data_IF_248963477722
#
_entry.id   IF_248963477722
#
_cell.length_a   1.000
_cell.length_b   1.000
_cell.length_c   1.000
_cell.angle_alpha   90.00
_cell.angle_beta   90.00
_cell.angle_gamma   90.00
#
_symmetry.space_group_name_H-M   'P 1'
#
loop_
_entity.id
_entity.type
_entity.pdbx_description
1 polymer ?
#
# COMPACT_ATOMS: atom_id res chain seq x y z
N UNK A 1 29.64 22.43 -27.01
CA UNK A 1 29.50 23.03 -25.41
C UNK A 1 28.79 21.84 -24.76
N UNK A 2 29.27 20.78 -24.30
CA UNK A 2 28.58 19.95 -23.74
C UNK A 2 28.63 19.60 -22.01
N UNK A 3 28.01 20.87 -21.33
CA UNK A 3 28.26 20.69 -19.84
C UNK A 3 27.23 20.60 -18.85
N UNK A 4 26.28 20.05 -19.61
CA UNK A 4 24.64 20.75 -18.79
C UNK A 4 23.99 19.20 -18.44
N UNK A 5 25.24 18.19 -18.67
CA UNK A 5 24.32 16.70 -18.26
C UNK A 5 24.68 15.84 -17.16
N UNK A 6 25.61 16.86 -16.52
CA UNK A 6 26.75 15.99 -15.36
C UNK A 6 25.41 16.60 -14.10
N UNK A 7 24.53 17.66 -13.83
CA UNK A 7 24.01 18.53 -12.62
C UNK A 7 22.66 17.79 -12.49
N UNK A 8 21.96 16.80 -13.51
CA UNK A 8 20.33 16.06 -13.46
C UNK A 8 20.80 15.52 -12.65
N UNK A 9 21.70 13.87 -12.21
CA UNK A 9 21.43 12.95 -11.17
C UNK A 9 21.38 13.85 -9.95
N UNK A 10 22.23 14.85 -9.84
CA UNK A 10 22.12 15.48 -8.23
C UNK A 10 20.92 15.86 -8.12
N UNK A 11 20.29 16.85 -8.91
CA UNK A 11 19.18 17.58 -8.75
C UNK A 11 17.73 16.66 -8.54
N UNK A 12 17.81 15.41 -9.45
CA UNK A 12 17.19 14.18 -9.37
C UNK A 12 17.09 14.06 -7.52
N UNK A 13 18.42 13.78 -7.09
CA UNK A 13 18.22 12.49 -5.78
C UNK A 13 18.07 13.90 -4.95
N UNK A 14 18.29 15.16 -4.76
CA UNK A 14 17.75 16.20 -3.81
C UNK A 14 16.20 16.37 -4.26
N UNK A 15 15.55 16.13 -4.99
CA UNK A 15 14.37 16.04 -5.38
C UNK A 15 13.56 14.91 -4.44
N UNK A 16 13.95 13.89 -4.77
CA UNK A 16 14.06 12.57 -3.54
C UNK A 16 13.85 12.82 -1.97
N UNK A 17 14.70 13.53 -1.47
CA UNK A 17 15.21 13.67 -0.53
C UNK A 17 14.37 15.02 0.23
N UNK A 18 13.95 15.64 -0.81
CA UNK A 18 13.01 16.61 -0.15
C UNK A 18 11.39 15.77 -0.33
N UNK A 19 11.02 15.28 -0.88
CA UNK A 19 9.82 14.16 -0.62
C UNK A 19 9.53 13.55 0.50
N UNK A 20 10.67 13.03 0.79
CA UNK A 20 10.82 12.01 2.34
C UNK A 20 10.14 13.15 3.40
N UNK A 21 10.72 14.47 3.31
CA UNK A 21 10.69 15.43 4.58
C UNK A 21 8.84 15.88 4.48
N UNK A 22 8.24 15.72 3.54
CA UNK A 22 6.99 16.43 3.14
C UNK A 22 6.23 15.96 4.27
N UNK A 23 6.52 14.96 4.71
CA UNK A 23 5.26 14.10 5.45
C UNK A 23 5.68 14.93 7.40
N UNK A 24 6.95 15.15 7.64
CA UNK A 24 7.49 15.66 8.99
C UNK A 24 7.32 17.41 8.82
N UNK A 25 7.60 17.92 7.72
CA UNK A 25 7.13 19.21 7.69
C UNK A 25 5.85 19.49 7.33
N UNK A 26 4.94 18.75 7.49
CA UNK A 26 2.95 18.88 7.49
C UNK A 26 2.80 18.53 9.33
N UNK A 27 3.76 17.70 9.68
CA UNK A 27 3.60 17.46 11.40
C UNK A 27 3.10 15.87 11.45
N UNK A 28 3.25 15.66 10.56
CA UNK A 28 3.35 13.97 10.58
C UNK A 28 4.07 12.91 10.72
N UNK A 29 4.06 11.92 11.86
CA UNK A 29 5.14 11.00 12.25
C UNK A 29 5.04 9.69 11.57
N UNK A 30 5.92 9.89 10.73
CA UNK A 30 6.30 8.20 9.69
C UNK A 30 7.37 7.37 10.64
N UNK A 31 6.17 5.93 10.83
CA UNK A 31 7.18 4.87 11.04
C UNK A 31 7.19 3.83 10.53
N UNK A 32 8.49 3.02 9.93
CA UNK A 32 8.77 2.33 8.92
C UNK A 32 9.13 0.93 9.38
N UNK A 33 8.80 0.29 8.71
CA UNK A 33 9.51 -1.46 8.85
C UNK A 33 9.69 -2.19 7.52
N UNK A 34 10.61 -2.65 7.02
CA UNK A 34 10.91 -3.02 5.70
C UNK A 34 9.83 -2.40 4.61
N UNK A 35 8.60 -2.79 4.11
CA UNK A 35 7.98 -1.99 3.15
C UNK A 35 6.99 -1.59 3.91
N UNK A 36 6.09 -1.62 5.12
CA UNK A 36 5.21 -0.90 5.48
C UNK A 36 5.70 0.49 6.49
N UNK A 37 4.64 1.16 6.33
CA UNK A 37 4.54 2.67 6.65
C UNK A 37 3.46 2.87 7.12
N UNK A 38 3.66 2.96 8.96
CA UNK A 38 2.47 3.94 9.67
C UNK A 38 2.30 5.19 9.56
N UNK A 39 1.60 6.15 9.25
CA UNK A 39 1.60 7.58 9.59
C UNK A 39 0.21 8.05 10.42
N UNK A 40 1.31 8.53 11.31
CA UNK A 40 0.43 9.54 12.40
C UNK A 40 0.28 10.83 12.49
N UNK A 41 -0.95 11.25 12.62
CA UNK A 41 -1.00 12.86 13.24
C UNK A 41 -1.31 12.80 14.21
N UNK A 42 -0.57 14.43 14.63
CA UNK A 42 -0.92 15.05 16.18
C UNK A 42 -2.14 15.46 16.69
N UNK A 43 -2.80 14.60 17.30
CA UNK A 43 -4.09 15.44 17.92
C UNK A 43 -4.11 16.09 19.11
N UNK A 44 -4.21 17.42 18.82
CA UNK A 44 -3.62 18.92 19.94
C UNK A 44 -3.69 18.44 21.35
N UNK A 45 -3.81 17.45 21.61
CA UNK A 45 -3.91 16.98 23.19
C UNK A 45 -2.36 16.00 23.48
N UNK A 46 -1.61 16.30 22.73
CA UNK A 46 -0.59 15.23 22.73
C UNK A 46 -0.55 13.93 22.69
N UNK A 47 -1.50 13.54 21.66
CA UNK A 47 -1.78 12.06 21.38
C UNK A 47 -1.51 11.77 20.07
N UNK A 48 -1.09 10.54 19.55
CA UNK A 48 -1.07 10.20 18.26
C UNK A 48 -2.04 9.47 18.01
N UNK A 49 -2.27 9.81 16.18
CA UNK A 49 -3.38 9.37 16.30
C UNK A 49 -3.27 8.84 14.75
N UNK A 50 -3.34 7.21 14.64
CA UNK A 50 -2.92 6.85 13.17
C UNK A 50 -3.85 7.07 12.07
N UNK A 51 -3.40 7.78 11.25
CA UNK A 51 -3.96 8.48 10.00
C UNK A 51 -4.03 7.09 8.62
N UNK A 52 -2.64 6.60 8.13
CA UNK A 52 -2.51 5.39 7.40
C UNK A 52 -1.24 4.57 7.41
N UNK A 53 -2.00 3.51 7.53
CA UNK A 53 -1.20 2.17 7.12
C UNK A 53 -0.65 1.57 5.36
N UNK A 54 -0.08 1.94 4.64
CA UNK A 54 0.34 1.64 3.18
C UNK A 54 1.46 0.91 3.71
N UNK A 55 1.84 -0.02 2.68
CA UNK A 55 3.41 -1.37 2.41
C UNK A 55 3.10 -1.00 0.60
N UNK A 56 4.37 -1.05 0.35
CA UNK A 56 4.93 -0.96 -1.13
C UNK A 56 5.95 -2.27 -1.61
N UNK A 57 5.37 -2.88 -2.47
CA UNK A 57 6.32 -3.82 -2.68
C UNK A 57 7.07 -3.27 -3.76
N UNK A 58 8.44 -3.97 -3.89
CA UNK A 58 9.28 -2.99 -4.71
C UNK A 58 9.29 -3.86 -5.86
N UNK A 59 9.21 -5.33 -5.97
CA UNK A 59 9.56 -5.86 -6.90
C UNK A 59 8.36 -6.86 -8.15
N UNK A 60 6.60 -5.92 -7.64
CA UNK A 60 6.12 -6.52 -8.50
C UNK A 60 4.80 -5.24 -8.59
N UNK A 61 5.50 -4.26 -8.42
CA UNK A 61 4.14 -3.09 -8.65
C UNK A 61 2.60 -3.12 -7.91
N UNK A 62 2.71 -3.32 -6.69
CA UNK A 62 1.48 -3.83 -5.73
C UNK A 62 1.80 -2.53 -4.85
N UNK A 63 1.03 -1.96 -4.72
CA UNK A 63 0.60 -1.24 -3.34
C UNK A 63 -0.74 -1.70 -2.53
N UNK A 64 -0.26 -1.82 -0.97
CA UNK A 64 -1.24 -1.89 0.03
C UNK A 64 -1.40 -1.06 0.84
N UNK A 65 -2.90 -0.67 0.70
CA UNK A 65 -3.83 -0.05 1.75
C UNK A 65 -4.31 -0.68 2.86
N UNK A 66 -3.40 -0.79 4.20
CA UNK A 66 -4.17 -1.69 4.93
C UNK A 66 -4.97 -0.85 5.98
N UNK A 67 -4.71 1.08 5.80
CA UNK A 67 -5.41 1.10 6.44
C UNK A 67 -5.67 3.09 5.87
N UNK A 68 -6.92 3.50 5.87
CA UNK A 68 -6.98 4.98 5.26
C UNK A 68 -7.96 5.41 5.63
N UNK A 69 -7.51 6.26 6.92
CA UNK A 69 -8.01 7.40 7.83
C UNK A 69 -8.16 8.24 7.81
N UNK A 70 -7.48 9.28 6.78
CA UNK A 70 -7.63 10.66 6.17
C UNK A 70 -8.89 11.31 6.57
N UNK A 71 -10.54 10.89 6.39
CA UNK A 71 -11.65 11.32 6.92
C UNK A 71 -11.61 11.33 8.43
N UNK A 72 -10.67 10.85 8.92
CA UNK A 72 -11.39 11.04 10.15
C UNK A 72 -10.10 12.10 11.33
N UNK A 73 -9.28 12.48 10.25
CA UNK A 73 -8.20 13.75 10.68
C UNK A 73 -9.33 14.93 10.79
N UNK A 74 -9.15 15.74 11.74
CA UNK A 74 -9.83 16.73 11.72
C UNK A 74 -9.46 17.99 10.74
N UNK A 75 -9.98 19.00 9.98
CA UNK A 75 -9.17 19.81 9.26
C UNK A 75 -8.33 20.97 9.86
N UNK A 76 -7.18 21.04 9.35
CA UNK A 76 -6.51 22.17 9.33
C UNK A 76 -4.71 22.29 8.82
N UNK A 77 -4.57 23.33 8.22
CA UNK A 77 -3.82 23.98 7.28
C UNK A 77 -2.61 22.88 6.85
N UNK A 78 -2.01 21.93 7.83
CA UNK A 78 -1.09 21.41 7.09
C UNK A 78 -2.16 19.97 7.28
N UNK A 79 -3.06 19.44 6.80
CA UNK A 79 -3.68 18.67 6.56
C UNK A 79 -3.29 17.84 5.21
N UNK A 80 -2.82 16.77 5.07
CA UNK A 80 -2.74 15.92 3.47
C UNK A 80 -3.56 15.38 3.37
N UNK A 81 -3.61 15.20 2.38
CA UNK A 81 -4.43 14.03 1.27
C UNK A 81 -3.90 12.75 1.14
N UNK A 82 -4.59 11.51 0.97
CA UNK A 82 -4.29 10.28 1.04
C UNK A 82 -3.32 10.18 -0.20
N UNK A 83 -3.42 10.64 -1.24
CA UNK A 83 -2.88 10.90 -2.65
C UNK A 83 -1.09 11.87 -2.03
N UNK A 84 -1.16 12.99 -1.31
CA UNK A 84 -0.06 12.88 -1.21
C UNK A 84 0.69 12.30 -0.17
N UNK A 85 0.09 11.86 0.48
CA UNK A 85 0.69 10.85 1.55
C UNK A 85 1.18 9.66 0.98
N UNK A 86 0.26 8.92 0.00
CA UNK A 86 1.15 7.94 -0.44
C UNK A 86 1.73 8.26 -1.59
N UNK A 87 1.99 9.53 -2.67
CA UNK A 87 3.14 10.10 -3.28
C UNK A 87 4.64 10.20 -2.53
N UNK A 88 4.49 10.39 -1.47
CA UNK A 88 5.40 11.15 -0.87
C UNK A 88 5.94 9.71 0.04
N UNK A 89 5.39 8.35 0.19
CA UNK A 89 5.83 7.05 0.68
C UNK A 89 6.09 6.64 -0.33
N UNK A 90 5.50 6.09 -1.63
CA UNK A 90 6.02 5.57 -2.65
C UNK A 90 7.29 6.22 -3.74
N UNK A 91 7.79 7.58 -3.04
CA UNK A 91 8.72 7.90 -3.96
C UNK A 91 10.26 7.46 -2.73
N UNK A 92 9.84 7.51 -1.15
CA UNK A 92 10.74 7.17 -0.63
C UNK A 92 10.96 5.14 -0.92
N UNK A 93 9.73 4.28 -1.59
CA UNK A 93 10.08 3.72 -1.46
C UNK A 93 10.98 3.33 -3.18
N UNK A 94 11.12 4.37 -3.68
CA UNK A 94 11.85 4.53 -4.93
C UNK A 94 11.12 3.76 -6.17
N UNK A 95 9.57 4.47 -5.80
CA UNK A 95 8.41 4.03 -6.75
C UNK A 95 7.32 5.29 -7.39
N UNK A 96 7.29 5.16 -8.15
CA UNK A 96 6.67 5.94 -9.28
C UNK A 96 4.91 5.45 -9.00
N UNK A 97 3.64 6.54 -8.58
CA UNK A 97 2.11 6.19 -8.12
C UNK A 97 1.93 5.46 -9.76
N UNK A 98 1.74 6.00 -10.53
CA UNK A 98 1.52 4.84 -12.02
C UNK A 98 2.26 4.17 -12.60
N UNK A 99 3.55 3.41 -11.82
CA UNK A 99 4.41 2.67 -11.96
C UNK A 99 3.46 1.12 -10.84
N UNK A 100 2.27 1.17 -10.40
CA UNK A 100 1.59 0.16 -9.33
C UNK A 100 0.51 -0.10 -10.05
N UNK A 101 0.13 -1.87 -10.96
CA UNK A 101 -0.48 -1.99 -11.64
C UNK A 101 -1.65 -2.75 -10.74
N UNK A 102 -1.23 -3.15 -9.41
CA UNK A 102 -2.36 -3.30 -8.25
C UNK A 102 -2.27 -2.89 -7.27
N UNK A 103 -3.63 -2.33 -6.71
CA UNK A 103 -3.72 -1.82 -5.69
C UNK A 103 -4.45 -2.68 -4.66
N UNK A 104 -3.82 -3.26 -3.43
CA UNK A 104 -4.78 -3.72 -2.40
C UNK A 104 -5.29 -2.55 -1.64
N UNK A 105 -6.99 -3.18 -1.02
CA UNK A 105 -7.33 -2.38 -0.51
C UNK A 105 -7.83 -3.43 1.00
N UNK A 106 -7.60 -3.31 2.57
CA UNK A 106 -8.09 -4.06 3.48
C UNK A 106 -8.92 -3.57 3.66
N UNK A 107 -10.09 -4.35 4.07
CA UNK A 107 -11.55 -4.10 4.79
C UNK A 107 -11.19 -3.89 6.19
N UNK A 108 -11.59 -2.31 6.69
CA UNK A 108 -11.33 -2.41 8.15
C UNK A 108 -12.52 -2.29 8.80
N UNK A 109 -13.26 -3.51 8.92
CA UNK A 109 -14.52 -3.89 9.36
C UNK A 109 -15.44 -3.39 9.46
N UNK A 110 -15.31 -2.99 7.79
CA UNK A 110 -16.59 -2.42 7.53
C UNK A 110 -17.99 -3.21 7.41
N UNK A 111 -19.13 -2.84 8.19
CA UNK A 111 -19.92 -3.56 8.23
C UNK A 111 -20.95 -3.45 6.81
N UNK A 112 -20.90 -2.62 6.26
CA UNK A 112 -21.34 -2.27 4.95
C UNK A 112 -20.59 -2.99 3.91
N UNK A 113 -19.47 -2.82 4.09
CA UNK A 113 -18.85 -3.64 2.89
C UNK A 113 -18.46 -5.00 3.25
N UNK A 114 -18.35 -5.34 4.88
CA UNK A 114 -18.49 -7.21 4.31
C UNK A 114 -19.87 -7.36 4.44
N UNK A 115 -21.27 -7.03 4.61
CA UNK A 115 -22.75 -7.03 3.97
C UNK A 115 -22.34 -7.29 2.43
N UNK A 116 -21.74 -6.01 1.57
CA UNK A 116 -21.63 -6.30 0.08
C UNK A 116 -20.97 -7.60 -0.09
N UNK A 117 -19.63 -8.10 0.35
CA UNK A 117 -18.97 -8.75 -0.37
C UNK A 117 -19.69 -10.62 0.39
N UNK A 118 -20.07 -10.36 1.41
CA UNK A 118 -21.28 -11.62 2.00
C UNK A 118 -22.31 -11.80 0.61
N UNK A 119 -23.17 -10.95 0.76
CA UNK A 119 -23.91 -10.32 -0.78
C UNK A 119 -23.56 -11.13 -2.28
N UNK A 120 -22.39 -10.45 -2.82
CA UNK A 120 -21.61 -11.08 -3.80
C UNK A 120 -21.46 -12.36 -3.52
N UNK A 121 -20.53 -13.17 -2.68
CA UNK A 121 -20.26 -14.55 -3.00
C UNK A 121 -21.83 -15.21 -3.29
N UNK A 122 -22.59 -14.73 -2.00
CA UNK A 122 -23.92 -15.60 -1.60
C UNK A 122 -24.83 -15.63 -3.06
N UNK A 123 -24.79 -14.18 -3.97
CA UNK A 123 -25.66 -14.27 -5.03
C UNK A 123 -24.95 -15.02 -6.56
N UNK A 124 -23.14 -15.21 -6.43
CA UNK A 124 -22.93 -16.13 -7.07
C UNK A 124 -22.62 -17.46 -6.40
N UNK A 125 -23.17 -18.36 -5.62
CA UNK A 125 -23.32 -19.54 -4.90
C UNK A 125 -22.11 -20.22 -4.50
N UNK A 126 -21.36 -19.01 -4.20
CA UNK A 126 -19.36 -19.25 -3.40
C UNK A 126 -19.80 -19.42 -2.03
N UNK A 127 -18.36 -20.34 -1.86
CA UNK A 127 -18.29 -20.22 -0.27
C UNK A 127 -18.01 -18.81 0.43
N UNK A 128 -17.86 -18.67 1.92
CA UNK A 128 -18.02 -17.13 2.19
C UNK A 128 -16.27 -16.40 2.07
N UNK A 129 -15.43 -18.13 2.07
CA UNK A 129 -14.27 -17.20 1.27
C UNK A 129 -13.92 -17.63 0.02
N UNK A 130 -14.71 -17.79 -0.63
CA UNK A 130 -14.18 -18.15 -2.41
C UNK A 130 -13.56 -17.06 -2.78
N UNK A 131 -12.29 -16.69 -3.55
CA UNK A 131 -12.20 -15.51 -4.58
C UNK A 131 -12.85 -15.71 -5.44
N UNK A 132 -13.80 -13.93 -5.60
CA UNK A 132 -14.51 -13.50 -6.55
C UNK A 132 -13.77 -12.15 -7.58
N UNK A 133 -13.99 -13.03 -8.69
CA UNK A 133 -13.64 -11.34 -9.87
C UNK A 133 -14.65 -10.96 -10.46
N UNK A 134 -14.15 -9.68 -9.82
CA UNK A 134 -15.68 -8.62 -10.69
C UNK A 134 -15.33 -7.73 -11.81
N UNK A 135 -15.57 -7.58 -13.04
CA UNK A 135 -15.44 -6.78 -13.78
C UNK A 135 -16.53 -6.14 -14.26
N UNK A 136 -16.07 -4.89 -15.49
CA UNK A 136 -17.10 -3.84 -15.83
C UNK A 136 -18.21 -4.72 -16.76
N UNK A 137 -19.47 -4.22 -16.12
CA UNK A 137 -20.60 -5.31 -16.76
C UNK A 137 -21.22 -6.21 -16.08
N UNK A 138 -20.61 -6.48 -15.13
CA UNK A 138 -21.33 -7.24 -13.59
C UNK A 138 -21.99 -6.73 -12.92
N UNK A 139 -23.40 -7.11 -12.15
CA UNK A 139 -23.83 -6.56 -11.01
C UNK A 139 -23.41 -5.53 -9.96
N UNK A 140 -22.61 -6.44 -9.41
CA UNK A 140 -22.08 -5.89 -8.99
C UNK A 140 -21.02 -4.95 -8.88
N UNK A 141 -20.41 -4.16 -9.99
CA UNK A 141 -19.65 -3.24 -10.58
C UNK A 141 -19.68 -2.27 -9.41
N UNK A 142 -20.39 -1.30 -10.03
CA UNK A 142 -20.95 -0.12 -9.67
C UNK A 142 -21.08 -0.07 -7.96
N UNK A 143 -21.10 -1.35 -7.39
CA UNK A 143 -21.33 -0.88 -5.73
C UNK A 143 -20.30 -0.61 -5.59
N UNK A 144 -19.05 -1.68 -6.00
CA UNK A 144 -18.10 -1.63 -5.38
C UNK A 144 -17.14 -0.47 -5.93
N UNK A 145 -17.30 0.71 -7.06
CA UNK A 145 -16.86 1.31 -7.09
C UNK A 145 -17.38 2.77 -6.54
N UNK A 146 -18.88 2.35 -5.68
CA UNK A 146 -19.42 3.94 -4.88
C UNK A 146 -18.35 3.48 -3.09
N UNK A 147 -18.07 2.20 -2.59
CA UNK A 147 -17.09 2.08 -1.87
C UNK A 147 -15.79 2.70 -1.39
N UNK A 148 -15.47 3.42 0.05
CA UNK A 148 -14.58 3.88 0.37
C UNK A 148 -12.98 3.31 0.04
N UNK A 149 -12.55 2.24 -0.09
CA UNK A 149 -12.05 1.34 -0.51
C UNK A 149 -11.66 1.43 -1.94
N UNK A 150 -12.43 1.53 -3.17
CA UNK A 150 -12.40 1.61 -4.49
C UNK A 150 -11.66 3.43 -4.69
N UNK A 151 -12.23 4.46 -3.74
CA UNK A 151 -12.38 5.74 -3.95
C UNK A 151 -10.34 5.91 -3.59
N UNK A 152 -10.08 5.35 -2.57
CA UNK A 152 -9.05 5.55 -2.16
C UNK A 152 -7.65 5.10 -3.14
N UNK A 153 -8.32 3.67 -3.13
CA UNK A 153 -7.52 2.98 -4.43
C UNK A 153 -7.63 4.06 -5.65
N UNK A 154 -8.40 4.38 -6.03
CA UNK A 154 -8.21 5.44 -7.33
C UNK A 154 -7.70 6.94 -7.06
N UNK A 155 -7.62 7.24 -6.04
CA UNK A 155 -6.93 8.20 -5.09
C UNK A 155 -5.34 8.46 -5.81
N UNK A 156 -4.87 6.99 -5.04
CA UNK A 156 -3.20 7.07 -5.24
C UNK A 156 -3.32 6.19 -6.90
N UNK A 157 -4.14 5.95 -7.85
CA UNK A 157 -3.90 5.18 -9.00
C UNK A 157 -5.09 5.77 -10.00
N UNK A 158 -4.34 6.55 -11.00
CA UNK A 158 -5.51 7.41 -11.68
C UNK A 158 -5.71 6.65 -13.28
N UNK A 159 -4.98 5.83 -13.12
CA UNK A 159 -5.00 4.80 -14.56
C UNK A 159 -7.30 4.27 -14.19
N UNK A 160 -7.54 3.86 -15.75
CA UNK A 160 -8.52 3.10 -15.37
C UNK A 160 -8.34 1.30 -14.95
N UNK A 161 -9.57 1.60 -14.13
CA UNK A 161 -9.84 0.29 -13.43
C UNK A 161 -9.95 -1.15 -14.63
N UNK A 162 -9.69 -1.92 -14.61
CA UNK A 162 -9.80 -3.14 -15.30
C UNK A 162 -11.01 -4.15 -14.54
N UNK A 163 -10.33 -5.02 -13.45
CA UNK A 163 -11.33 -5.31 -12.71
C UNK A 163 -10.54 -5.57 -11.35
N UNK A 164 -11.56 -6.32 -10.41
CA UNK A 164 -11.21 -6.17 -8.83
C UNK A 164 -11.62 -7.43 -8.81
N UNK A 165 -10.33 -7.96 -7.72
CA UNK A 165 -10.80 -9.28 -6.91
C UNK A 165 -10.90 -9.49 -5.71
N UNK A 166 -12.17 -10.06 -5.45
CA UNK A 166 -12.12 -9.93 -3.95
C UNK A 166 -11.62 -11.37 -3.23
N UNK A 167 -11.30 -11.54 -2.40
CA UNK A 167 -10.16 -12.22 -1.70
C UNK A 167 -10.44 -12.35 -0.08
N UNK A 168 -10.37 -13.18 0.81
CA UNK A 168 -10.26 -13.00 2.21
C UNK A 168 -8.55 -13.39 2.55
N UNK A 169 -7.75 -13.12 3.14
CA UNK A 169 -6.41 -13.48 3.71
C UNK A 169 -6.33 -13.36 5.11
N UNK A 170 -5.90 -14.15 5.70
CA UNK A 170 -5.81 -14.66 7.05
C UNK A 170 -4.37 -13.35 7.74
N UNK A 171 -4.98 -12.64 8.70
CA UNK A 171 -3.80 -11.88 9.52
C UNK A 171 -3.59 -12.00 10.74
N UNK A 172 -2.31 -12.03 11.21
CA UNK A 172 -1.76 -12.35 12.38
C UNK A 172 -1.75 -11.19 13.19
N UNK A 173 -1.82 -11.16 13.89
CA UNK A 173 -1.55 -9.91 14.70
C UNK A 173 -1.81 -10.06 16.52
N UNK A 174 -0.56 -9.36 17.14
CA UNK A 174 -0.46 -9.65 18.70
C UNK A 174 -1.02 -10.94 19.31
N UNK A 175 -0.72 -12.38 18.65
CA UNK A 175 -0.91 -14.02 18.04
C UNK A 175 -2.22 -14.16 18.55
N UNK A 176 -2.99 -13.11 17.42
CA UNK A 176 -4.72 -13.62 17.20
C UNK A 176 -4.43 -13.10 15.75
N UNK A 177 -5.13 -14.30 15.11
CA UNK A 177 -5.02 -14.46 13.89
C UNK A 177 -6.64 -14.69 13.52
N UNK A 178 -7.11 -13.52 12.32
CA UNK A 178 -8.51 -13.65 11.86
C UNK A 178 -8.13 -12.88 10.45
N UNK A 179 -9.58 -13.37 9.87
CA UNK A 179 -9.77 -13.09 8.47
C UNK A 179 -9.95 -11.66 7.88
N UNK A 180 -9.27 -11.43 6.77
CA UNK A 180 -9.43 -9.71 6.55
C UNK A 180 -9.89 -10.20 4.68
N UNK A 181 -11.04 -9.21 4.67
CA UNK A 181 -11.64 -9.21 3.60
C UNK A 181 -10.87 -8.50 2.74
N UNK A 182 -10.67 -8.63 1.17
CA UNK A 182 -9.48 -7.51 1.07
C UNK A 182 -10.06 -7.37 -0.71
N UNK A 183 -10.53 -5.69 -0.96
CA UNK A 183 -10.32 -5.68 -2.76
C UNK A 183 -8.82 -5.45 -3.49
N UNK A 184 -8.26 -6.51 -4.30
CA UNK A 184 -7.53 -6.66 -5.50
C UNK A 184 -7.90 -5.46 -6.89
N UNK A 185 -7.44 -4.50 -6.77
CA UNK A 185 -8.26 -3.38 -7.76
C UNK A 185 -6.74 -3.07 -8.95
N UNK A 186 -7.30 -3.90 -9.84
CA UNK A 186 -6.52 -4.08 -11.44
C UNK A 186 -6.37 -2.40 -12.03
N UNK A 187 -5.21 -1.93 -12.01
CA UNK A 187 -4.78 -1.04 -12.87
C UNK A 187 -3.77 -1.33 -14.15
N UNK A 188 -3.78 -1.82 -15.09
CA UNK A 188 -2.81 -2.29 -16.04
C UNK A 188 -2.36 -0.90 -16.35
N UNK A 189 -1.63 -1.38 -17.22
CA UNK A 189 -0.19 -0.57 -17.58
C UNK A 189 -1.21 -0.16 -18.99
N UNK A 190 -1.02 0.89 -19.60
CA UNK A 190 -0.82 1.31 -21.14
C UNK A 190 0.20 1.07 -21.66
N UNK A 191 0.17 -0.15 -22.53
CA UNK A 191 1.67 -0.51 -23.64
C UNK A 191 1.83 0.66 -23.92
N UNK A 192 3.27 1.29 -23.43
CA UNK A 192 3.80 2.14 -23.83
C UNK A 192 4.52 1.11 -25.16
N UNK A 193 4.54 1.56 -26.52
CA UNK A 193 5.24 1.28 -27.57
C UNK A 193 6.73 1.54 -27.13
N UNK A 194 7.21 0.44 -27.55
CA UNK A 194 8.47 0.03 -26.56
C UNK A 194 9.41 1.17 -27.11
N UNK A 195 9.86 1.98 -26.41
CA UNK A 195 11.78 2.34 -26.65
C UNK A 195 12.15 2.55 -25.35
N UNK A 196 13.14 1.20 -25.60
CA UNK A 196 14.28 0.67 -24.27
C UNK A 196 15.28 1.71 -24.01
N UNK A 197 15.70 1.90 -22.70
CA UNK A 197 17.01 1.39 -22.73
C UNK A 197 17.25 1.31 -21.34
N UNK A 198 18.60 -0.04 -21.53
CA UNK A 198 18.66 -1.07 -20.29
C UNK A 198 20.35 0.50 -19.78
N UNK A 199 20.14 0.32 -18.34
CA UNK A 199 21.33 1.04 -18.00
C UNK A 199 21.91 -0.02 -16.64
N UNK A 200 23.02 -0.09 -17.07
CA UNK A 200 23.68 -1.25 -16.15
C UNK A 200 24.61 -0.95 -14.74
N UNK A 201 24.93 -1.48 -14.17
CA UNK A 201 25.32 -1.91 -12.87
C UNK A 201 25.13 -3.01 -11.68
N UNK A 202 26.40 -3.00 -11.45
CA UNK A 202 26.90 -4.40 -10.23
C UNK A 202 25.82 -5.27 -9.94
N UNK A 203 26.13 -6.40 -10.20
CA UNK A 203 25.32 -7.52 -9.61
C UNK A 203 25.44 -7.61 -8.39
N UNK A 204 24.56 -7.59 -7.60
CA UNK A 204 23.69 -7.84 -6.59
C UNK A 204 23.17 -9.16 -6.25
N UNK A 205 23.44 -9.97 -5.31
CA UNK A 205 22.71 -11.62 -5.62
C UNK A 205 21.34 -11.55 -5.44
N UNK A 206 20.87 -10.68 -4.57
CA UNK A 206 19.82 -10.67 -4.54
C UNK A 206 18.73 -9.63 -5.18
N UNK A 207 19.61 -8.66 -6.18
CA UNK A 207 18.97 -8.50 -7.43
C UNK A 207 19.06 -9.66 -8.70
N UNK A 208 19.52 -9.94 -9.02
CA UNK A 208 19.81 -11.06 -9.43
C UNK A 208 18.43 -12.16 -9.60
N UNK A 209 18.29 -12.57 -7.93
CA UNK A 209 16.99 -13.50 -7.61
C UNK A 209 15.84 -12.29 -8.02
N UNK A 210 15.73 -11.33 -7.56
CA UNK A 210 14.42 -10.84 -7.69
C UNK A 210 14.70 -10.37 -9.02
N UNK A 211 14.93 -10.10 -10.06
CA UNK A 211 15.25 -10.10 -11.22
C UNK A 211 14.64 -11.37 -12.13
N UNK A 212 15.45 -12.13 -12.32
CA UNK A 212 14.71 -13.69 -12.46
C UNK A 212 13.13 -13.82 -11.75
N UNK A 213 12.95 -13.55 -10.81
CA UNK A 213 11.39 -13.41 -9.94
C UNK A 213 10.81 -12.24 -10.58
N UNK A 214 10.60 -11.44 -11.03
CA UNK A 214 10.08 -10.36 -11.75
C UNK A 214 10.14 -10.79 -13.34
N UNK A 215 10.10 -11.27 -13.80
CA UNK A 215 10.83 -11.79 -15.11
C UNK A 215 9.97 -12.96 -15.33
N UNK A 216 9.36 -13.71 -14.05
CA UNK A 216 8.94 -14.73 -14.13
C UNK A 216 7.50 -14.51 -13.62
N UNK A 217 7.30 -13.55 -12.85
CA UNK A 217 5.74 -12.83 -12.48
C UNK A 217 5.25 -12.15 -13.45
N UNK A 218 6.10 -11.31 -14.40
CA UNK A 218 5.36 -10.77 -15.77
C UNK A 218 4.72 -11.91 -16.34
N UNK A 219 5.56 -12.91 -16.76
CA UNK A 219 4.82 -14.12 -17.52
C UNK A 219 3.90 -14.97 -17.24
N UNK A 220 4.08 -15.39 -15.70
CA UNK A 220 2.82 -15.79 -14.99
C UNK A 220 1.74 -14.66 -14.98
N UNK A 221 1.71 -13.53 -14.51
CA UNK A 221 0.52 -12.79 -14.47
C UNK A 221 -0.06 -12.33 -15.91
N UNK A 222 0.56 -12.38 -16.84
CA UNK A 222 -0.18 -12.23 -18.34
C UNK A 222 -0.91 -13.15 -18.81
N UNK A 223 -0.59 -14.55 -18.38
CA UNK A 223 -0.59 -15.81 -18.85
C UNK A 223 -2.08 -16.46 -17.71
N UNK A 224 -2.31 -15.83 -16.30
CA UNK A 224 -2.94 -16.29 -14.99
C UNK A 224 -4.08 -15.21 -15.03
N UNK A 225 -3.64 -13.93 -14.42
CA UNK A 225 -4.59 -13.45 -14.12
C UNK A 225 -5.78 -12.17 -15.14
N UNK A 226 -4.72 -11.89 -16.29
CA UNK A 226 -5.52 -11.56 -17.19
C UNK A 226 -6.47 -13.00 -18.15
N UNK A 227 -6.10 -14.27 -18.64
CA UNK A 227 -6.45 -14.98 -18.56
C UNK A 227 -7.98 -15.65 -18.41
N UNK A 228 -7.86 -15.40 -16.71
CA UNK A 228 -9.01 -15.39 -15.90
C UNK A 228 -8.73 -17.03 -15.64
N UNK A 229 -7.81 -17.48 -15.76
CA UNK A 229 -6.76 -18.66 -14.98
C UNK A 229 -6.51 -18.75 -13.35
N UNK A 230 -6.81 -19.56 -12.90
CA UNK A 230 -6.22 -20.01 -11.57
C UNK A 230 -5.18 -19.23 -11.48
N UNK A 231 -4.87 -18.92 -9.99
CA UNK A 231 -3.63 -18.35 -9.86
C UNK A 231 -2.56 -19.51 -9.96
N UNK A 232 -1.46 -19.25 -10.01
CA UNK A 232 -0.24 -20.40 -9.91
C UNK A 232 0.19 -20.43 -8.57
N UNK A 233 0.65 -21.47 -8.31
CA UNK A 233 0.91 -22.34 -6.80
C UNK A 233 2.37 -21.11 -6.40
N UNK A 234 2.81 -20.67 -7.46
CA UNK A 234 4.00 -19.40 -7.06
C UNK A 234 3.62 -18.26 -6.63
N UNK A 235 2.35 -17.37 -7.81
CA UNK A 235 1.58 -16.22 -6.82
C UNK A 235 1.48 -16.04 -5.91
N UNK A 236 0.02 -17.28 -5.73
CA UNK A 236 -0.10 -17.80 -4.39
C UNK A 236 0.87 -18.22 -2.72
N UNK A 237 1.81 -18.47 -3.69
CA UNK A 237 2.78 -18.41 -2.53
C UNK A 237 3.99 -17.01 -2.19
N UNK A 238 4.13 -15.99 -3.42
CA UNK A 238 4.48 -15.09 -3.10
C UNK A 238 3.68 -14.42 -2.05
N UNK A 239 2.58 -14.15 -2.35
CA UNK A 239 1.00 -13.59 -1.31
C UNK A 239 1.88 -13.85 -0.21
N UNK A 240 1.45 -15.09 0.26
CA UNK A 240 1.58 -15.79 1.29
C UNK A 240 3.10 -14.89 2.09
N UNK A 241 4.02 -15.28 1.31
CA UNK A 241 5.37 -14.62 1.71
C UNK A 241 5.19 -12.91 1.65
N UNK A 242 4.59 -12.21 1.25
CA UNK A 242 4.55 -11.19 1.42
C UNK A 242 3.70 -10.90 2.97
N UNK A 243 2.65 -11.31 2.63
CA UNK A 243 1.66 -11.20 3.63
C UNK A 243 2.12 -11.47 5.18
N UNK A 244 3.32 -12.61 5.06
CA UNK A 244 4.06 -12.61 6.37
C UNK A 244 4.66 -11.99 6.65
N UNK A 245 5.50 -11.69 5.50
CA UNK A 245 6.67 -9.60 6.11
C UNK A 245 6.14 -9.03 6.83
N UNK A 246 4.71 -8.56 5.71
CA UNK A 246 3.65 -7.48 5.92
C UNK A 246 3.68 -7.23 7.68
N UNK A 247 2.80 -8.56 7.81
CA UNK A 247 2.69 -8.74 9.96
C UNK A 247 3.86 -8.78 10.45
N UNK A 248 4.97 -9.44 10.25
CA UNK A 248 6.21 -9.20 11.06
C UNK A 248 6.37 -7.73 10.95
N UNK A 249 6.54 -6.72 9.77
CA UNK A 249 6.53 -5.41 9.61
C UNK A 249 5.76 -4.53 10.65
N UNK A 250 4.16 -4.98 10.78
CA UNK A 250 3.69 -4.35 11.50
C UNK A 250 3.56 -4.64 12.87
N UNK A 251 4.07 -5.66 13.14
CA UNK A 251 4.36 -6.22 14.79
C UNK A 251 5.86 -5.55 15.28
N UNK A 252 6.50 -5.19 14.48
CA UNK A 252 7.78 -4.43 14.77
C UNK A 252 7.23 -2.76 15.22
N UNK A 253 6.63 -1.91 14.48
CA UNK A 253 5.78 -1.03 14.77
C UNK A 253 4.95 -0.32 15.33
N UNK A 254 3.77 -2.02 15.40
CA UNK A 254 3.59 -1.71 17.14
C UNK A 254 4.11 -1.83 18.45
N UNK A 255 5.28 -2.34 18.23
CA UNK A 255 6.37 -2.78 19.74
C UNK A 255 6.73 -1.16 19.73
N UNK A 256 6.92 -0.74 18.59
CA UNK A 256 7.82 0.93 18.71
C UNK A 256 6.43 1.82 19.11
N UNK A 257 5.42 1.87 18.65
CA UNK A 257 4.47 2.85 18.61
C UNK A 257 3.93 1.86 20.38
N UNK A 258 3.83 1.33 20.96
CA UNK A 258 3.75 0.97 22.38
C UNK A 258 4.91 1.84 23.17
N UNK A 259 5.86 1.68 23.48
CA UNK A 259 6.82 2.34 23.53
C UNK A 259 7.12 3.55 23.41
N UNK A 260 6.95 4.12 22.71
CA UNK A 260 6.59 5.66 22.32
C UNK A 260 5.62 6.31 23.01
N UNK A 261 4.61 5.30 22.86
CA UNK A 261 3.15 5.68 24.17
C UNK A 261 3.86 5.55 26.26
N UNK A 262 4.81 4.51 26.14
CA UNK A 262 4.66 4.48 27.53
C UNK A 262 5.78 5.19 28.18
N UNK A 263 6.90 5.77 26.86
CA UNK A 263 7.54 6.90 27.65
C UNK A 263 7.10 8.45 27.38
N UNK A 264 6.11 8.58 26.84
CA UNK A 264 5.45 9.85 26.83
C UNK A 264 4.21 9.82 28.23
N UNK A 265 3.98 8.38 28.71
CA UNK A 265 3.58 8.28 29.87
C UNK A 265 4.27 8.56 30.75
N UNK A 266 5.21 8.30 31.06
CA UNK A 266 6.37 8.54 31.76
C UNK A 266 6.58 9.86 32.58
N UNK A 267 6.66 10.39 31.01
CA UNK A 267 7.36 12.07 31.38
C UNK A 267 6.12 13.09 31.28
N UNK A 268 4.77 12.69 31.44
CA UNK A 268 4.23 13.32 31.97
C UNK A 268 3.96 13.73 33.32
N UNK A 269 4.34 12.80 34.00
CA UNK A 269 4.91 12.90 35.46
C UNK A 269 6.02 13.49 35.92
N UNK A 270 6.50 13.57 34.92
CA UNK A 270 8.29 14.67 35.40
C UNK A 270 7.98 16.05 35.69
N UNK A 271 8.25 16.22 36.88
CA UNK A 271 8.12 17.58 36.89
C UNK A 271 8.66 18.87 36.36
N UNK A 272 7.71 19.53 35.83
CA UNK A 272 8.04 20.52 34.88
C UNK A 272 8.84 21.46 35.68
N UNK A 273 10.36 21.61 35.60
CA UNK A 273 11.41 22.14 36.06
C UNK A 273 11.58 23.81 35.20
N UNK A 274 10.95 24.19 36.26
CA UNK A 274 10.62 25.67 35.78
C UNK A 274 12.29 26.28 35.91
N UNK A 275 12.58 26.65 34.36
CA UNK A 275 14.01 27.64 34.55
C UNK A 275 13.25 28.60 34.45
#
# INVERSE_FOLDING_TARGET
MRFLSVCLPLALSLLKLAQATILEDHGYLVMSASNVDFVLSHNGDRNYQLINILSFHPWINIATIITANNDMEPEHENKLGLDEIYTALSAKHGKVPSGVNLVISETNRDLKTDTLISEIRKNRGLDAKADVTVVAGDEEWTTILDTKYYKDAAMVNPKKLEKVVIKTIQRTMFSTTFDVDCFYFNFPERKATETGDQDGGAVDVEKERMKAWADKWEREWEGGWNSGKKETPMMKGMFIENEKEQDESMEAIYTEIRKLILDMEENKDAPVSMI
#
